data_IF_469236163323
#
_entry.id   IF_469236163323
#
_cell.length_a   1.000
_cell.length_b   1.000
_cell.length_c   1.000
_cell.angle_alpha   90.00
_cell.angle_beta   90.00
_cell.angle_gamma   90.00
#
_symmetry.space_group_name_H-M   'P 1'
#
loop_
_entity.id
_entity.type
_entity.pdbx_description
1 polymer ?
#
# COMPACT_ATOMS: atom_id res chain seq x y z
N UNK A 1 -53.59 -28.95 4.26
CA UNK A 1 -52.43 -29.29 3.84
C UNK A 1 -51.10 -28.88 4.51
N UNK A 2 -50.40 -30.33 4.60
CA UNK A 2 -49.01 -29.70 5.90
C UNK A 2 -48.15 -28.43 5.11
N UNK A 3 -47.10 -27.94 5.92
CA UNK A 3 -46.27 -26.72 5.73
C UNK A 3 -44.63 -27.64 5.59
N UNK A 4 -44.53 -27.76 4.80
CA UNK A 4 -42.68 -28.01 4.74
C UNK A 4 -41.76 -26.72 4.40
N UNK A 5 -40.31 -27.09 5.18
CA UNK A 5 -39.95 -25.95 4.72
C UNK A 5 -38.51 -26.47 3.73
N UNK A 6 -37.95 -26.23 2.85
CA UNK A 6 -37.06 -26.80 1.66
C UNK A 6 -36.02 -26.13 2.49
N UNK A 7 -34.76 -26.92 2.51
CA UNK A 7 -33.67 -26.63 2.61
C UNK A 7 -32.58 -26.35 1.63
N UNK A 8 -32.86 -26.95 0.52
CA UNK A 8 -32.51 -26.99 -0.95
C UNK A 8 -33.25 -27.19 -1.68
N UNK A 9 -32.90 -26.19 -2.56
CA UNK A 9 -34.20 -26.79 -4.07
C UNK A 9 -33.85 -27.85 -4.57
N UNK A 10 -35.14 -28.58 -5.11
CA UNK A 10 -34.81 -29.94 -5.70
C UNK A 10 -36.02 -29.91 -6.03
N UNK A 11 -36.53 -31.25 -7.34
CA UNK A 11 -37.53 -31.68 -7.86
C UNK A 11 -37.97 -32.68 -7.83
N UNK A 12 -39.24 -33.00 -7.39
CA UNK A 12 -39.89 -34.62 -7.24
C UNK A 12 -40.66 -34.83 -8.55
N UNK A 13 -40.41 -35.80 -8.71
CA UNK A 13 -41.15 -36.93 -9.90
C UNK A 13 -42.27 -37.88 -9.16
N UNK A 14 -43.45 -37.77 -9.40
CA UNK A 14 -44.48 -38.49 -8.63
C UNK A 14 -45.75 -38.33 -9.43
N UNK A 15 -45.98 -39.43 -9.43
CA UNK A 15 -47.30 -40.11 -10.16
C UNK A 15 -47.31 -39.61 -11.46
N UNK A 16 -46.39 -39.49 -12.88
CA UNK A 16 -46.00 -38.97 -13.83
C UNK A 16 -46.17 -37.52 -13.87
N UNK A 17 -45.81 -36.47 -13.18
CA UNK A 17 -46.05 -35.35 -12.43
C UNK A 17 -44.86 -34.92 -11.93
N UNK A 18 -44.03 -33.65 -12.65
CA UNK A 18 -43.03 -32.82 -12.20
C UNK A 18 -43.36 -31.91 -10.97
N UNK A 19 -42.55 -31.99 -9.80
CA UNK A 19 -42.78 -30.90 -8.92
C UNK A 19 -42.01 -30.19 -8.54
N UNK A 20 -41.62 -28.89 -8.49
CA UNK A 20 -40.41 -27.97 -8.80
C UNK A 20 -40.68 -27.52 -7.10
N UNK A 21 -39.61 -27.51 -6.10
CA UNK A 21 -39.58 -27.19 -5.11
C UNK A 21 -37.94 -26.39 -4.74
N UNK A 22 -38.69 -25.19 -4.83
CA UNK A 22 -37.74 -23.66 -3.95
C UNK A 22 -37.20 -23.98 -2.78
N UNK A 23 -36.31 -22.85 -2.12
CA UNK A 23 -35.83 -22.87 -0.98
C UNK A 23 -37.16 -22.09 -0.51
N UNK A 24 -37.42 -22.36 0.46
CA UNK A 24 -38.44 -21.82 1.11
C UNK A 24 -39.46 -22.65 1.83
N UNK A 25 -40.82 -21.78 1.90
CA UNK A 25 -41.94 -22.51 2.43
C UNK A 25 -43.21 -22.79 1.46
N UNK A 26 -43.27 -24.05 1.87
CA UNK A 26 -44.57 -24.63 0.96
C UNK A 26 -45.28 -25.68 1.44
N UNK A 27 -46.79 -25.53 0.62
CA UNK A 27 -47.73 -25.52 1.35
C UNK A 27 -48.38 -26.98 0.47
N UNK A 28 -48.06 -28.37 0.67
CA UNK A 28 -47.94 -29.70 -0.26
C UNK A 28 -48.90 -30.31 0.09
N UNK A 29 -49.46 -31.53 -0.03
CA UNK A 29 -50.22 -33.00 -0.13
C UNK A 29 -49.87 -33.45 1.38
N UNK A 30 -50.52 -34.35 1.86
CA UNK A 30 -49.92 -35.21 2.83
C UNK A 30 -48.80 -36.28 2.58
N UNK A 31 -49.27 -36.52 1.25
CA UNK A 31 -48.91 -38.11 0.38
C UNK A 31 -47.55 -36.92 0.15
N UNK A 32 -47.42 -36.08 -0.27
CA UNK A 32 -45.72 -35.55 -1.00
C UNK A 32 -45.01 -35.05 0.05
N UNK A 33 -45.77 -34.50 1.87
CA UNK A 33 -45.44 -34.13 2.62
C UNK A 33 -44.16 -35.42 3.42
N UNK A 34 -45.39 -37.10 3.21
CA UNK A 34 -44.72 -38.21 4.10
C UNK A 34 -43.37 -38.82 2.69
N UNK A 35 -43.33 -38.44 1.49
CA UNK A 35 -42.51 -38.68 0.42
C UNK A 35 -40.88 -38.38 1.04
N UNK A 36 -40.20 -39.83 1.22
CA UNK A 36 -38.53 -39.79 1.89
C UNK A 36 -37.71 -38.76 1.00
N UNK A 37 -37.82 -38.68 -0.27
CA UNK A 37 -37.33 -37.56 -0.77
C UNK A 37 -37.70 -36.01 -0.62
N UNK A 38 -38.69 -35.98 -0.35
CA UNK A 38 -39.01 -34.51 0.43
C UNK A 38 -38.48 -34.81 1.95
N UNK A 39 -38.65 -35.70 2.70
CA UNK A 39 -38.28 -35.31 3.96
C UNK A 39 -36.73 -35.33 3.55
N UNK A 40 -35.90 -35.48 2.69
CA UNK A 40 -34.70 -35.80 2.96
C UNK A 40 -34.15 -34.11 2.77
N UNK A 41 -35.27 -33.52 2.12
CA UNK A 41 -34.78 -32.00 1.56
C UNK A 41 -35.68 -31.11 1.77
N UNK A 42 -36.14 -31.41 3.04
CA UNK A 42 -36.75 -30.37 4.02
C UNK A 42 -36.31 -30.72 5.64
N UNK A 43 -36.90 -29.74 6.57
CA UNK A 43 -36.33 -29.56 8.18
C UNK A 43 -37.00 -28.07 8.56
N UNK A 44 -36.25 -28.25 9.84
CA UNK A 44 -36.85 -26.97 10.68
C UNK A 44 -36.59 -25.24 9.61
N UNK A 45 -37.65 -24.98 9.84
CA UNK A 45 -37.85 -23.27 9.49
C UNK A 45 -36.59 -22.45 10.11
N UNK A 46 -35.78 -22.00 8.99
CA UNK A 46 -35.07 -21.16 10.22
C UNK A 46 -35.25 -20.08 10.95
N UNK A 47 -34.91 -19.27 11.71
CA UNK A 47 -35.90 -18.69 12.48
C UNK A 47 -35.79 -17.35 11.52
N UNK A 48 -37.03 -16.52 11.67
CA UNK A 48 -37.18 -15.53 11.11
C UNK A 48 -35.80 -14.11 11.86
N UNK A 49 -35.39 -13.94 10.63
CA UNK A 49 -34.06 -13.09 11.13
C UNK A 49 -34.17 -11.94 12.53
N UNK A 50 -33.10 -11.89 12.92
CA UNK A 50 -33.26 -11.03 13.81
C UNK A 50 -31.56 -11.35 14.12
N UNK A 51 -30.70 -11.87 13.94
CA UNK A 51 -29.38 -12.50 14.74
C UNK A 51 -28.28 -11.80 13.58
N UNK A 52 -28.95 -12.54 12.26
CA UNK A 52 -28.42 -11.49 11.21
C UNK A 52 -27.85 -10.05 10.36
N UNK A 53 -28.79 -9.30 11.31
CA UNK A 53 -29.30 -8.10 10.87
C UNK A 53 -28.01 -6.80 11.61
N UNK A 54 -28.08 -7.78 12.96
CA UNK A 54 -26.99 -6.68 13.71
C UNK A 54 -25.62 -7.60 13.59
N UNK A 55 -25.44 -8.84 13.22
CA UNK A 55 -24.33 -9.15 12.99
C UNK A 55 -23.67 -8.18 11.23
N UNK A 56 -24.19 -7.91 10.75
CA UNK A 56 -24.03 -7.30 9.11
C UNK A 56 -24.02 -6.01 9.43
N UNK A 57 -24.62 -4.96 10.34
CA UNK A 57 -24.47 -3.95 10.75
C UNK A 57 -23.12 -3.56 11.74
N UNK A 58 -22.78 -4.61 12.46
CA UNK A 58 -21.31 -4.50 12.98
C UNK A 58 -20.31 -4.89 12.37
N UNK A 59 -20.51 -5.66 11.50
CA UNK A 59 -19.09 -5.70 9.92
C UNK A 59 -19.15 -4.81 8.84
N UNK A 60 -20.34 -4.21 9.06
CA UNK A 60 -20.45 -2.50 8.21
C UNK A 60 -19.68 -1.47 8.70
N UNK A 61 -19.55 -1.68 10.36
CA UNK A 61 -19.25 -0.46 10.93
C UNK A 61 -17.44 -0.64 10.85
N UNK A 62 -17.39 -1.77 11.56
CA UNK A 62 -16.05 -2.77 11.26
C UNK A 62 -15.06 -2.41 9.83
N UNK A 63 -15.64 -2.61 8.68
CA UNK A 63 -15.06 -2.28 7.26
C UNK A 63 -15.12 -1.04 7.20
N UNK A 64 -16.22 -0.08 7.52
CA UNK A 64 -15.91 1.43 7.28
C UNK A 64 -14.81 2.02 8.20
N UNK A 65 -14.46 2.01 9.23
CA UNK A 65 -13.67 2.13 10.19
C UNK A 65 -12.01 1.77 9.09
N UNK A 66 -12.37 0.07 8.88
CA UNK A 66 -10.70 -0.26 8.11
C UNK A 66 -10.59 0.61 6.91
N UNK A 67 -11.60 0.91 6.07
CA UNK A 67 -11.54 1.75 4.69
C UNK A 67 -10.94 3.08 5.12
N UNK A 68 -11.35 4.06 6.47
CA UNK A 68 -10.93 4.83 7.06
C UNK A 68 -9.67 4.84 7.73
N UNK A 69 -9.42 4.01 8.03
CA UNK A 69 -7.02 3.83 8.66
C UNK A 69 -6.41 3.15 7.12
N UNK A 70 -7.13 2.53 6.24
CA UNK A 70 -6.43 2.38 4.99
C UNK A 70 -6.43 4.03 4.11
N UNK A 71 -7.13 4.88 4.34
CA UNK A 71 -7.27 6.52 3.96
C UNK A 71 -6.25 6.57 4.34
N UNK A 72 -5.77 6.94 5.57
CA UNK A 72 -5.28 7.65 6.13
C UNK A 72 -3.52 6.95 6.19
N UNK A 73 -3.40 5.82 5.79
CA UNK A 73 -1.84 5.59 5.75
C UNK A 73 -1.66 5.67 4.37
N UNK A 74 -2.65 5.27 3.33
CA UNK A 74 -2.49 6.16 2.25
C UNK A 74 -2.02 7.32 2.32
N UNK A 75 -2.66 8.56 2.43
CA UNK A 75 -2.42 9.85 2.52
C UNK A 75 -0.99 9.76 3.09
N UNK A 76 -0.55 9.37 4.30
CA UNK A 76 0.54 9.47 5.09
C UNK A 76 1.80 8.64 4.32
N UNK A 77 1.22 7.90 3.89
CA UNK A 77 2.55 7.66 2.61
C UNK A 77 2.70 7.69 1.23
N UNK A 78 2.01 9.02 1.19
CA UNK A 78 2.06 9.42 -0.12
C UNK A 78 2.93 11.19 0.14
N UNK A 79 2.78 11.60 1.34
CA UNK A 79 3.44 12.96 2.37
C UNK A 79 4.75 12.42 2.19
N UNK A 80 4.88 10.87 2.57
CA UNK A 80 6.34 10.61 3.24
C UNK A 80 7.37 10.44 1.71
N UNK A 81 6.14 9.98 0.71
CA UNK A 81 6.75 9.52 -0.54
C UNK A 81 7.62 11.01 -0.91
N UNK A 82 6.80 11.94 -1.04
CA UNK A 82 6.63 13.47 -1.75
C UNK A 82 8.11 13.95 -0.39
N UNK A 83 8.36 13.91 0.47
CA UNK A 83 9.00 14.57 1.59
C UNK A 83 10.86 13.33 0.93
N UNK A 84 10.70 12.40 0.41
CA UNK A 84 11.66 11.86 0.04
C UNK A 84 11.84 12.17 -0.91
N UNK A 85 11.41 12.77 -2.29
CA UNK A 85 11.79 12.91 -3.41
C UNK A 85 12.28 14.55 -3.35
N UNK A 86 11.45 15.26 -2.54
CA UNK A 86 12.24 16.31 -1.95
C UNK A 86 13.51 16.26 -1.32
N UNK A 87 14.06 15.75 -0.60
CA UNK A 87 15.18 15.42 0.26
C UNK A 87 16.09 14.51 -1.11
N UNK A 88 15.62 14.16 -1.76
CA UNK A 88 16.68 13.21 -2.89
C UNK A 88 17.35 14.46 -3.82
N UNK A 89 15.83 15.37 -4.13
CA UNK A 89 16.39 16.37 -4.91
C UNK A 89 17.32 17.27 -4.12
N UNK A 90 17.29 17.84 -2.71
CA UNK A 90 18.73 18.68 -2.03
C UNK A 90 19.75 17.63 -2.19
N UNK A 91 20.11 16.29 -1.89
CA UNK A 91 20.98 15.92 -2.42
C UNK A 91 21.39 15.86 -3.59
N UNK A 92 20.96 15.79 -4.65
CA UNK A 92 21.80 15.75 -6.06
C UNK A 92 22.17 17.43 -6.08
N UNK A 93 21.86 18.44 -5.81
CA UNK A 93 22.25 19.57 -5.40
C UNK A 93 23.83 20.02 -4.29
N UNK A 94 23.02 19.27 -3.04
CA UNK A 94 24.50 19.56 -2.61
C UNK A 94 25.65 18.39 -2.70
N UNK A 95 25.62 17.32 -3.81
CA UNK A 95 26.86 16.40 -4.20
C UNK A 95 27.49 17.68 -5.24
N UNK A 96 26.45 18.44 -6.18
CA UNK A 96 26.91 18.95 -7.26
C UNK A 96 27.58 20.56 -6.85
N UNK A 97 27.42 21.07 -5.54
CA UNK A 97 27.79 21.82 -4.50
C UNK A 97 29.24 21.75 -4.12
N UNK A 98 29.02 19.88 -3.71
CA UNK A 98 31.01 19.38 -3.22
C UNK A 98 31.78 19.23 -4.65
N UNK A 99 31.23 18.80 -5.49
CA UNK A 99 32.35 18.77 -6.73
C UNK A 99 32.86 20.46 -7.01
N UNK A 100 31.82 21.37 -6.63
CA UNK A 100 32.25 22.61 -7.02
C UNK A 100 33.40 22.78 -5.98
N UNK A 101 33.43 22.80 -4.80
CA UNK A 101 34.48 23.10 -4.17
C UNK A 101 35.58 22.37 -3.86
N UNK A 102 35.36 21.09 -3.99
CA UNK A 102 36.40 20.40 -4.61
C UNK A 102 37.17 21.02 -5.93
N UNK A 103 36.72 21.47 -7.22
CA UNK A 103 36.95 21.95 -8.08
C UNK A 103 38.06 23.41 -7.13
N UNK A 104 37.36 24.05 -6.72
CA UNK A 104 37.85 25.26 -6.56
C UNK A 104 38.66 24.96 -5.44
N UNK A 105 38.99 24.12 -4.97
CA UNK A 105 40.00 24.03 -3.73
C UNK A 105 40.89 23.52 -4.30
N UNK A 106 41.12 22.39 -5.17
CA UNK A 106 42.28 21.83 -6.08
C UNK A 106 43.15 23.30 -7.13
N UNK A 107 41.78 24.04 -7.53
CA UNK A 107 42.72 25.37 -8.61
C UNK A 107 43.31 26.34 -7.43
N UNK A 108 42.62 26.34 -6.04
CA UNK A 108 43.82 27.28 -5.06
C UNK A 108 44.91 26.62 -4.84
N UNK A 109 45.06 25.35 -4.63
CA UNK A 109 46.32 24.82 -4.38
C UNK A 109 47.05 24.33 -5.57
N UNK A 110 46.99 24.18 -6.32
CA UNK A 110 47.88 24.98 -7.44
C UNK A 110 48.30 26.52 -7.63
N UNK A 111 47.30 27.37 -7.40
CA UNK A 111 48.00 28.44 -7.33
C UNK A 111 48.61 28.84 -6.20
N UNK A 112 48.59 28.15 -5.09
CA UNK A 112 49.47 28.51 -3.96
C UNK A 112 50.83 27.73 -4.37
N UNK A 113 51.31 26.72 -5.09
CA UNK A 113 52.47 26.01 -5.04
C UNK A 113 53.18 27.12 -6.35
N UNK A 114 52.40 27.83 -7.18
CA UNK A 114 53.14 28.36 -8.20
C UNK A 114 53.27 29.45 -7.12
N UNK A 115 52.48 30.26 -6.49
CA UNK A 115 53.18 31.35 -5.34
C UNK A 115 54.46 31.10 -4.98
N UNK A 116 54.32 30.00 -4.27
CA UNK A 116 55.39 29.50 -3.62
C UNK A 116 56.80 29.40 -4.67
N UNK A 117 56.98 28.90 -5.90
CA UNK A 117 57.92 29.18 -6.50
C UNK A 117 58.25 30.32 -6.98
N UNK A 118 57.17 31.61 -7.08
CA UNK A 118 57.52 33.00 -7.73
C UNK A 118 58.41 32.87 -6.62
N UNK A 119 58.10 32.92 -5.23
CA UNK A 119 58.42 34.12 -3.86
C UNK A 119 59.92 33.32 -3.62
N UNK A 120 60.12 31.94 -4.34
CA UNK A 120 61.82 31.02 -3.84
C UNK A 120 62.33 31.87 -5.13
N UNK A 121 62.15 31.74 -6.33
CA UNK A 121 62.81 32.53 -7.19
C UNK A 121 63.22 33.74 -7.09
N UNK A 122 62.17 34.91 -6.19
CA UNK A 122 62.46 36.33 -5.90
C UNK A 122 63.19 36.29 -4.88
N UNK A 123 63.33 35.48 -3.88
CA UNK A 123 64.42 35.26 -3.14
C UNK A 123 65.84 35.17 -3.58
N UNK A 124 66.01 34.05 -4.44
CA UNK A 124 67.20 33.68 -5.24
C UNK A 124 67.78 35.23 -5.95
N UNK A 125 67.14 35.69 -6.72
CA UNK A 125 67.07 36.57 -7.30
C UNK A 125 68.14 37.89 -6.42
N UNK A 126 66.83 38.25 -4.83
CA UNK A 126 67.14 39.34 -4.27
C UNK A 126 68.61 38.88 -3.54
N UNK A 127 69.04 37.32 -3.02
CA UNK A 127 70.35 37.22 -2.95
C UNK A 127 71.33 37.70 -3.60
N UNK A 128 71.03 37.39 -5.07
CA UNK A 128 72.17 37.45 -5.52
C UNK A 128 72.60 38.47 -6.37
N UNK A 129 71.43 39.77 -6.40
CA UNK A 129 71.64 41.24 -5.86
C UNK A 129 72.52 41.76 -5.15
N UNK A 130 72.01 41.34 -3.56
CA UNK A 130 72.94 41.81 -2.48
C UNK A 130 74.15 41.14 -2.75
N UNK A 131 75.04 40.19 -3.64
CA UNK A 131 75.86 39.81 -3.51
C UNK A 131 77.25 40.39 -4.77
N UNK A 132 76.31 41.34 -5.39
CA UNK A 132 77.29 41.87 -6.54
C UNK A 132 77.25 43.26 -6.20
N UNK A 133 76.02 43.70 -5.32
CA UNK A 133 76.14 45.52 -4.91
C UNK A 133 77.53 45.68 -3.93
N UNK A 134 78.14 44.81 -3.31
CA UNK A 134 79.16 44.88 -2.87
C UNK A 134 80.58 44.54 -2.93
N UNK A 135 80.97 44.59 -4.19
CA UNK A 135 82.03 45.11 -4.60
C UNK A 135 82.04 46.83 -5.09
#
# INVERSE_FOLDING_TARGET
>A
MPKIYVKKAFTLHHKDEKHEFPVGNHSVSAEVAEHWYVKAHTGEEPAAGNDGDADLADRRAELESEAKMLTDVAAKLNEDRLTLDARAAELVEREKAADQRETELNARAEALDAREVTIAEREKAADAAAKTGKK
#
